data_IF_783814483645
#
_entry.id   IF_783814483645
#
_cell.length_a   1.000
_cell.length_b   1.000
_cell.length_c   1.000
_cell.angle_alpha   90.00
_cell.angle_beta   90.00
_cell.angle_gamma   90.00
#
_symmetry.space_group_name_H-M   'P 1'
#
loop_
_entity.id
_entity.type
_entity.pdbx_description
1 polymer ?
#
# COMPACT_ATOMS: atom_id res chain seq x y z
N UNK A 1 23.35 -8.98 -7.03
CA UNK A 1 21.18 -9.28 -6.88
C UNK A 1 21.10 -7.78 -6.53
N UNK A 2 19.79 -7.63 -7.75
CA UNK A 2 19.11 -6.13 -7.63
C UNK A 2 18.31 -6.15 -5.92
N UNK A 3 18.34 -5.95 -4.97
CA UNK A 3 17.47 -6.35 -3.83
C UNK A 3 15.69 -5.94 -4.27
N UNK A 4 16.22 -4.94 -5.05
CA UNK A 4 14.22 -4.24 -5.82
C UNK A 4 13.82 -5.35 -6.86
N UNK A 5 14.29 -6.20 -7.40
CA UNK A 5 13.97 -7.02 -8.39
C UNK A 5 13.46 -8.57 -7.30
N UNK A 6 14.10 -8.70 -6.15
CA UNK A 6 13.68 -9.77 -5.19
C UNK A 6 12.86 -9.11 -4.35
N UNK A 7 12.01 -7.75 -3.97
CA UNK A 7 11.46 -7.32 -3.70
C UNK A 7 9.89 -7.67 -4.79
N UNK A 8 10.62 -7.37 -6.03
CA UNK A 8 8.90 -7.05 -6.70
C UNK A 8 8.24 -8.89 -6.83
N UNK A 9 9.59 -9.60 -7.06
CA UNK A 9 9.54 -11.36 -6.91
C UNK A 9 8.64 -11.41 -6.21
N UNK A 10 9.11 -11.30 -4.81
CA UNK A 10 8.11 -11.25 -3.67
C UNK A 10 6.89 -11.22 -2.74
N UNK A 11 6.65 -9.86 -3.73
CA UNK A 11 5.12 -9.18 -4.20
C UNK A 11 4.32 -10.71 -4.79
N UNK A 12 4.67 -11.37 -5.60
CA UNK A 12 4.12 -12.59 -6.18
C UNK A 12 3.63 -13.73 -5.32
N UNK A 13 4.24 -13.66 -4.08
CA UNK A 13 4.17 -15.13 -3.49
C UNK A 13 3.35 -14.71 -1.69
N UNK A 14 2.88 -12.86 -1.46
CA UNK A 14 2.61 -13.07 -1.18
C UNK A 14 1.04 -12.73 -0.80
N UNK A 15 0.33 -13.53 0.23
CA UNK A 15 -1.12 -13.97 0.07
C UNK A 15 -1.57 -15.35 -0.50
N UNK A 16 -3.21 -15.38 -0.64
CA UNK A 16 -3.60 -16.21 -1.86
C UNK A 16 -3.65 -15.48 -3.13
N UNK A 17 -3.91 -16.49 -4.33
CA UNK A 17 -4.01 -16.12 -5.57
C UNK A 17 -5.11 -17.22 -6.05
N UNK A 18 -5.56 -16.99 -7.01
CA UNK A 18 -6.19 -17.42 -7.70
C UNK A 18 -5.63 -18.51 -8.84
N UNK A 19 -6.29 -19.27 -9.38
CA UNK A 19 -5.56 -20.41 -10.14
C UNK A 19 -5.16 -19.29 -11.74
N UNK A 20 -5.52 -18.32 -11.65
CA UNK A 20 -4.70 -17.10 -12.99
C UNK A 20 -3.73 -16.42 -12.22
N UNK A 21 -3.37 -16.63 -10.98
CA UNK A 21 -2.06 -16.01 -10.15
C UNK A 21 -2.92 -14.66 -10.14
N UNK A 22 -4.19 -14.00 -9.90
CA UNK A 22 -4.40 -12.71 -9.46
C UNK A 22 -4.39 -12.69 -7.73
N UNK A 23 -4.18 -11.50 -7.78
CA UNK A 23 -4.07 -11.41 -5.76
C UNK A 23 -5.12 -11.73 -5.19
N UNK A 24 -5.47 -12.51 -4.13
CA UNK A 24 -6.74 -12.36 -3.18
C UNK A 24 -6.55 -11.62 -1.74
N UNK A 25 -7.26 -10.86 -1.06
CA UNK A 25 -6.84 -10.77 0.43
C UNK A 25 -6.87 -11.68 1.29
N UNK A 26 -6.05 -11.71 2.06
CA UNK A 26 -6.33 -12.43 3.06
C UNK A 26 -7.50 -12.51 4.09
N UNK A 27 -7.58 -13.70 4.34
CA UNK A 27 -9.60 -13.51 5.42
C UNK A 27 -9.16 -12.65 6.82
N UNK A 28 -9.97 -11.77 6.99
CA UNK A 28 -8.89 -10.82 8.20
C UNK A 28 -9.01 -11.82 9.53
N UNK A 29 -8.29 -11.69 10.48
CA UNK A 29 -7.76 -11.55 11.87
C UNK A 29 -8.62 -10.75 12.70
N UNK A 30 -9.01 -11.82 13.64
CA UNK A 30 -9.06 -11.18 15.47
C UNK A 30 -8.27 -10.26 15.63
N UNK A 31 -8.25 -9.07 16.43
CA UNK A 31 -7.06 -8.44 17.19
C UNK A 31 -6.01 -9.09 17.64
N UNK A 32 -6.82 -10.07 18.31
CA UNK A 32 -5.96 -11.04 19.58
C UNK A 32 -5.00 -11.99 18.96
N UNK A 33 -5.60 -12.26 17.77
CA UNK A 33 -5.20 -13.01 16.74
C UNK A 33 -3.59 -12.88 16.01
N UNK A 34 -3.60 -11.28 16.14
CA UNK A 34 -2.43 -10.73 14.97
C UNK A 34 -1.60 -10.78 15.90
N UNK A 35 -0.27 -11.46 14.87
CA UNK A 35 0.82 -11.18 16.02
C UNK A 35 1.66 -9.59 16.10
N UNK A 36 2.51 -9.51 16.46
CA UNK A 36 3.29 -8.46 16.80
C UNK A 36 3.85 -7.73 15.96
N UNK A 37 3.79 -6.64 14.92
CA UNK A 37 4.33 -6.54 13.97
C UNK A 37 5.76 -6.12 14.19
N UNK A 38 7.04 -6.49 13.50
CA UNK A 38 8.11 -6.21 13.63
C UNK A 38 8.13 -4.75 12.66
N UNK A 39 8.61 -4.12 13.74
CA UNK A 39 9.18 -2.40 12.89
C UNK A 39 9.82 -2.21 11.59
N UNK A 40 9.44 -1.26 10.46
CA UNK A 40 10.40 -1.60 9.35
C UNK A 40 11.34 -0.80 9.00
N UNK A 41 12.14 -0.92 10.51
CA UNK A 41 13.43 0.08 10.77
C UNK A 41 14.62 0.25 9.59
N UNK A 42 14.36 -1.26 8.96
CA UNK A 42 15.92 -1.60 7.69
C UNK A 42 15.66 -1.71 6.91
N UNK A 43 16.15 -1.25 5.69
CA UNK A 43 16.12 -0.48 4.24
C UNK A 43 16.57 -2.18 3.27
N UNK A 44 18.02 -2.61 4.05
CA UNK A 44 18.18 -3.47 3.16
C UNK A 44 17.93 -5.03 3.30
N UNK A 45 16.87 -5.06 4.47
CA UNK A 45 16.85 -6.49 4.58
C UNK A 45 15.03 -6.41 4.16
N UNK A 46 15.02 -7.90 3.59
CA UNK A 46 13.34 -7.82 3.81
C UNK A 46 12.72 -7.61 4.17
N UNK A 47 11.21 -7.53 3.93
CA UNK A 47 10.52 -7.04 4.46
C UNK A 47 9.55 -7.63 5.54
N UNK A 48 9.87 -7.45 7.03
CA UNK A 48 9.29 -8.24 8.08
C UNK A 48 7.84 -8.82 7.39
N UNK A 49 7.56 -10.26 6.88
CA UNK A 49 6.09 -10.81 6.97
C UNK A 49 5.31 -11.43 8.10
N UNK A 50 6.38 -11.08 9.77
CA UNK A 50 5.58 -11.31 10.75
C UNK A 50 4.38 -10.59 11.05
N UNK A 51 3.09 -11.47 10.99
CA UNK A 51 1.60 -10.36 11.50
C UNK A 51 1.17 -9.52 10.27
N UNK A 52 1.79 -9.78 9.05
CA UNK A 52 1.45 -9.03 7.88
C UNK A 52 -0.30 -9.92 7.43
N UNK A 53 -0.31 -10.80 7.15
CA UNK A 53 -1.57 -11.57 6.66
C UNK A 53 -2.68 -11.42 7.81
N UNK A 54 -3.43 -10.98 6.97
CA UNK A 54 -4.91 -10.72 7.86
C UNK A 54 -4.99 -9.83 8.81
N UNK A 55 -4.22 -8.91 8.60
CA UNK A 55 -3.82 -7.25 9.00
C UNK A 55 -4.36 -6.57 7.69
N UNK A 56 -5.57 -5.89 7.32
CA UNK A 56 -5.67 -5.41 6.21
C UNK A 56 -4.78 -3.75 5.81
N UNK A 57 -4.78 -3.05 7.16
CA UNK A 57 -3.21 -2.28 6.59
C UNK A 57 -1.64 -3.08 6.59
N UNK A 58 -1.45 -3.80 6.97
CA UNK A 58 -0.09 -4.47 6.94
C UNK A 58 -0.41 -5.14 5.68
N UNK A 59 -1.15 -6.26 5.53
CA UNK A 59 -0.90 -6.68 4.09
C UNK A 59 -1.30 -6.05 3.03
N UNK A 60 -1.77 -4.64 2.71
CA UNK A 60 -2.12 -3.68 1.75
C UNK A 60 -0.32 -2.79 1.73
N UNK A 61 -0.26 -2.65 2.79
CA UNK A 61 1.21 -1.73 2.63
C UNK A 61 2.43 -2.50 2.01
N UNK A 62 2.58 -4.22 2.50
CA UNK A 62 3.45 -4.63 2.49
C UNK A 62 3.20 -5.43 0.74
N UNK A 63 1.92 -5.74 0.52
CA UNK A 63 1.60 -5.71 -0.87
C UNK A 63 2.42 -4.76 -2.45
N UNK A 64 2.17 -3.15 -1.73
CA UNK A 64 2.35 -2.15 -2.60
C UNK A 64 3.55 -1.81 -2.38
N UNK A 65 3.96 -1.87 -1.24
CA UNK A 65 5.97 -1.53 -1.30
C UNK A 65 6.92 -2.90 -1.90
N UNK A 66 6.64 -4.23 -1.34
CA UNK A 66 7.40 -4.83 -2.19
C UNK A 66 6.91 -5.24 -4.01
N UNK A 67 5.79 -4.45 -4.53
CA UNK A 67 5.15 -4.66 -5.89
C UNK A 67 5.72 -3.17 -6.38
N UNK A 68 6.04 -2.00 -5.68
CA UNK A 68 6.82 -1.00 -6.87
C UNK A 68 7.43 -0.01 -5.59
N UNK A 69 6.17 0.16 -3.80
CA UNK A 69 7.24 1.03 -3.11
C UNK A 69 8.76 1.28 -2.74
N UNK A 70 9.38 0.25 -3.31
CA UNK A 70 10.60 -0.45 -2.71
C UNK A 70 11.28 -0.16 -3.76
N UNK A 71 11.27 -0.18 -4.85
CA UNK A 71 11.84 0.32 -6.11
C UNK A 71 12.32 1.69 -6.03
N UNK A 72 11.35 2.36 -5.77
CA UNK A 72 10.78 3.98 -5.92
C UNK A 72 11.69 4.43 -4.94
N UNK A 73 12.00 3.85 -3.58
CA UNK A 73 12.35 4.41 -2.46
C UNK A 73 14.04 3.97 -2.23
N UNK A 74 14.11 2.68 -3.10
CA UNK A 74 15.79 1.98 -3.43
C UNK A 74 16.56 3.08 -4.59
N UNK A 75 15.99 3.43 -5.56
CA UNK A 75 16.09 4.56 -6.27
C UNK A 75 16.53 6.32 -5.75
N UNK A 76 15.39 6.74 -4.68
CA UNK A 76 15.69 7.57 -3.75
C UNK A 76 17.38 7.74 -3.05
N UNK A 77 16.97 6.74 -2.76
CA UNK A 77 18.16 5.87 -1.28
C UNK A 77 19.63 6.00 -2.59
N UNK A 78 19.45 5.52 -3.51
CA UNK A 78 20.47 5.11 -4.94
C UNK A 78 21.51 6.44 -5.34
N UNK A 79 20.68 7.29 -5.63
CA UNK A 79 20.38 8.98 -6.07
C UNK A 79 21.45 9.75 -5.03
N UNK A 80 20.95 9.39 -3.94
CA UNK A 80 21.57 10.29 -2.73
C UNK A 80 22.68 9.89 -2.17
N UNK A 81 23.10 8.29 -2.72
CA UNK A 81 24.33 7.92 -2.46
C UNK A 81 25.11 7.76 -3.49
N UNK A 82 24.76 8.09 -4.95
CA UNK A 82 25.69 8.58 -5.90
C UNK A 82 25.98 10.21 -5.75
N UNK A 83 25.35 10.65 -5.23
CA UNK A 83 25.36 12.24 -5.07
C UNK A 83 26.68 12.51 -3.78
N UNK A 84 26.82 11.56 -2.78
CA UNK A 84 27.54 11.14 -1.77
C UNK A 84 27.74 11.93 -0.24
N UNK A 85 25.86 11.92 -0.44
CA UNK A 85 25.48 12.09 1.01
C UNK A 85 25.69 10.88 1.57
N UNK A 86 25.82 11.34 3.63
CA UNK A 86 25.49 10.28 4.18
C UNK A 86 24.62 9.44 4.65
N UNK A 87 24.61 8.14 5.18
CA UNK A 87 24.05 6.53 5.33
C UNK A 87 22.36 7.21 6.05
N UNK A 88 22.65 7.89 6.78
CA UNK A 88 21.25 8.61 7.18
C UNK A 88 20.39 9.21 6.13
N UNK A 89 20.79 10.39 5.37
CA UNK A 89 20.16 10.56 4.19
C UNK A 89 19.60 9.50 3.16
N UNK A 90 20.29 8.33 2.78
CA UNK A 90 20.02 7.57 2.11
C UNK A 90 18.96 6.29 2.29
N UNK A 91 18.56 6.64 3.99
CA UNK A 91 17.52 5.99 4.43
C UNK A 91 16.37 7.13 4.63
N UNK A 92 16.65 7.99 4.68
CA UNK A 92 15.39 9.19 4.74
C UNK A 92 14.69 9.13 3.18
N UNK A 93 15.61 9.56 2.11
CA UNK A 93 15.56 9.16 0.56
C UNK A 93 14.55 7.49 0.22
N UNK A 94 15.20 6.32 1.12
CA UNK A 94 14.43 5.60 0.79
C UNK A 94 12.81 4.97 1.61
N UNK A 95 12.41 5.63 2.47
CA UNK A 95 11.02 6.04 3.74
C UNK A 95 10.34 6.94 2.73
N UNK A 96 11.49 8.17 1.92
CA UNK A 96 10.06 9.25 1.28
C UNK A 96 10.04 8.54 0.30
N UNK A 97 10.40 7.32 -0.59
CA UNK A 97 9.82 6.67 -1.94
C UNK A 97 8.72 5.88 -1.83
N UNK A 98 9.09 4.73 -0.23
CA UNK A 98 7.90 4.32 0.35
C UNK A 98 6.77 4.81 0.60
N UNK A 99 7.17 5.88 0.99
CA UNK A 99 5.88 6.59 1.57
C UNK A 99 4.93 7.21 0.41
N UNK A 100 5.83 7.86 -0.21
CA UNK A 100 4.95 8.39 -1.65
C UNK A 100 4.64 7.84 -2.46
N UNK A 101 5.01 6.50 -2.76
CA UNK A 101 4.15 5.15 -3.42
C UNK A 101 2.87 4.70 -2.64
N UNK A 102 3.02 4.46 -1.43
CA UNK A 102 1.48 4.13 -0.61
C UNK A 102 0.60 5.24 -0.76
N UNK A 103 0.82 6.23 -0.56
CA UNK A 103 0.12 7.78 -1.08
C UNK A 103 -0.65 7.52 -2.24
N UNK A 104 0.46 7.35 -3.17
CA UNK A 104 0.03 7.02 -4.55
C UNK A 104 -1.09 6.25 -4.46
N UNK A 105 -0.60 4.55 -4.39
CA UNK A 105 -1.58 3.76 -4.33
C UNK A 105 -2.95 3.94 -3.63
N UNK A 106 -3.22 4.88 -2.10
CA UNK A 106 -3.99 4.78 -1.75
C UNK A 106 -4.99 5.83 -2.33
N UNK A 107 -4.33 6.71 -3.46
CA UNK A 107 -5.09 7.61 -4.55
C UNK A 107 -5.83 6.74 -5.73
N UNK A 108 -5.02 5.75 -5.98
CA UNK A 108 -5.56 4.78 -7.43
C UNK A 108 -6.79 4.33 -6.79
N UNK A 109 -6.54 3.57 -4.76
CA UNK A 109 -7.80 2.27 -4.78
C UNK A 109 -8.67 3.41 -4.43
N UNK A 110 -9.04 4.77 -3.98
CA UNK A 110 -9.54 5.65 -3.91
C UNK A 110 -10.94 5.87 -5.05
N UNK A 111 -9.77 5.98 -6.44
CA UNK A 111 -10.60 6.64 -7.69
C UNK A 111 -11.43 5.69 -8.09
N UNK A 112 -11.06 3.97 -7.82
CA UNK A 112 -12.12 2.76 -8.55
C UNK A 112 -13.46 3.27 -7.40
N UNK A 113 -13.79 3.93 -7.02
CA UNK A 113 -15.24 4.33 -6.02
C UNK A 113 -15.66 5.61 -6.13
N UNK A 114 -14.75 6.20 -6.81
CA UNK A 114 -15.26 7.74 -7.46
C UNK A 114 -15.93 7.83 -9.38
N UNK A 115 -17.37 7.63 -9.04
CA UNK A 115 -18.44 7.93 -10.15
C UNK A 115 -18.93 6.53 -10.21
N UNK A 116 -19.22 5.92 -11.54
CA UNK A 116 -20.05 4.99 -11.15
C UNK A 116 -19.36 3.55 -10.94
N UNK A 117 -19.96 2.80 -10.51
CA UNK A 117 -19.90 1.61 -10.65
C UNK A 117 -19.04 0.68 -11.19
N UNK A 118 -17.92 0.60 -10.88
CA UNK A 118 -16.47 -0.39 -12.25
C UNK A 118 -17.08 -1.68 -12.21
N UNK A 119 -17.06 -2.20 -13.24
CA UNK A 119 -16.93 -3.86 -13.67
C UNK A 119 -16.85 -4.57 -12.82
N UNK A 120 -15.08 -4.56 -12.42
CA UNK A 120 -14.10 -4.82 -11.72
C UNK A 120 -13.15 -3.73 -10.69
N UNK A 121 -12.96 -4.55 -9.66
CA UNK A 121 -11.67 -3.50 -8.85
C UNK A 121 -10.75 -4.24 -8.00
N UNK A 122 -10.09 -3.58 -7.35
CA UNK A 122 -8.73 -4.47 -6.70
C UNK A 122 -9.14 -5.11 -5.85
N UNK A 123 -9.23 -6.77 -5.55
CA UNK A 123 -9.65 -7.57 -4.50
C UNK A 123 -8.51 -6.95 -2.95
N UNK A 124 -7.35 -6.57 -3.44
CA UNK A 124 -6.48 -6.01 -2.62
C UNK A 124 -6.30 -4.81 -2.20
N UNK A 125 -6.86 -4.01 -2.95
CA UNK A 125 -7.04 -2.29 -2.64
C UNK A 125 -7.80 -2.04 -1.07
N UNK A 126 -7.08 -0.92 -0.48
CA UNK A 126 -7.19 -0.53 0.84
C UNK A 126 -8.62 -0.25 1.01
N UNK A 127 -10.24 0.31 0.12
CA UNK A 127 -11.27 0.47 0.77
C UNK A 127 -11.59 -1.13 1.17
N UNK A 128 -11.75 -2.21 0.35
CA UNK A 128 -12.26 -3.62 0.16
C UNK A 128 -11.73 -3.85 1.71
N UNK A 129 -9.70 -4.05 1.38
CA UNK A 129 -9.07 -4.48 2.79
C UNK A 129 -9.50 -3.80 3.89
N UNK A 130 -10.19 -2.74 4.13
CA UNK A 130 -10.74 -1.85 5.42
C UNK A 130 -12.24 -2.89 5.73
N UNK A 131 -12.95 -2.55 4.76
CA UNK A 131 -14.37 -3.15 4.52
C UNK A 131 -14.15 -4.49 5.02
N UNK A 132 -13.40 -5.40 4.61
CA UNK A 132 -13.45 -6.80 4.91
C UNK A 132 -12.90 -6.90 6.65
N UNK A 133 -11.98 -6.18 7.08
CA UNK A 133 -11.44 -5.94 8.69
C UNK A 133 -12.62 -5.63 9.49
N UNK A 134 -13.77 -4.63 8.82
CA UNK A 134 -14.99 -4.00 9.55
C UNK A 134 -15.83 -5.22 9.66
N UNK A 135 -16.05 -5.66 9.14
CA UNK A 135 -17.39 -7.23 8.09
C UNK A 135 -16.46 -8.38 7.73
N UNK A 136 -15.47 -9.34 7.98
CA UNK A 136 -15.06 -10.51 7.84
C UNK A 136 -16.44 -11.43 7.37
N UNK A 137 -17.52 -11.66 7.25
CA UNK A 137 -18.41 -12.13 7.05
C UNK A 137 -18.71 -12.05 5.07
N UNK A 138 -18.48 -10.42 4.63
CA UNK A 138 -18.23 -10.26 3.59
C UNK A 138 -16.96 -11.36 2.35
N UNK A 139 -15.90 -12.19 3.04
CA UNK A 139 -14.99 -12.99 2.37
C UNK A 139 -15.85 -14.27 1.62
N UNK A 140 -17.27 -14.20 2.17
CA UNK A 140 -18.29 -15.38 1.49
C UNK A 140 -18.35 -15.21 -0.31
N UNK A 141 -18.18 -13.55 -0.13
CA UNK A 141 -18.23 -12.73 -1.88
C UNK A 141 -16.86 -13.38 -2.43
N UNK A 142 -15.72 -13.69 -1.69
CA UNK A 142 -14.27 -13.70 -2.41
C UNK A 142 -13.80 -14.75 -2.78
N UNK A 143 -14.64 -15.87 -1.62
CA UNK A 143 -14.19 -17.54 -1.87
C UNK A 143 -14.48 -18.05 -3.23
N UNK A 144 -15.43 -18.09 -3.84
CA UNK A 144 -15.23 -18.33 -5.17
C UNK A 144 -14.46 -17.73 -6.14
N UNK A 145 -13.56 -16.47 -6.05
CA UNK A 145 -12.20 -15.70 -6.65
C UNK A 145 -11.27 -16.74 -6.62
N UNK A 146 -11.13 -17.81 -5.36
CA UNK A 146 -10.21 -19.02 -5.65
C UNK A 146 -9.94 -20.04 -6.96
N UNK A 147 -11.31 -20.07 -7.66
CA UNK A 147 -10.89 -20.66 -8.98
C UNK A 147 -10.51 -19.22 -10.41
N UNK A 148 -11.30 -18.43 -9.95
CA UNK A 148 -10.90 -17.18 -11.27
C UNK A 148 -11.83 -15.90 -10.08
N UNK A 149 -10.73 -14.83 -10.06
CA UNK A 149 -11.26 -13.37 -10.25
C UNK A 149 -12.58 -13.06 -10.31
N UNK A 150 -12.88 -13.21 -11.67
CA UNK A 150 -14.24 -13.22 -12.43
C UNK A 150 -15.21 -13.78 -12.11
N UNK A 151 -15.23 -15.05 -10.98
CA UNK A 151 -16.50 -15.35 -10.18
C UNK A 151 -16.50 -14.49 -8.96
N UNK A 152 -15.86 -13.42 -8.60
CA UNK A 152 -16.28 -12.82 -7.47
C UNK A 152 -17.48 -11.78 -7.79
N UNK A 153 -18.33 -11.58 -6.68
CA UNK A 153 -19.69 -11.00 -6.55
C UNK A 153 -19.25 -9.13 -6.26
N UNK A 154 -18.27 -8.60 -7.38
CA UNK A 154 -18.28 -7.39 -7.62
C UNK A 154 -19.07 -6.45 -7.50
N UNK A 155 -20.50 -6.20 -7.14
CA UNK A 155 -21.35 -5.55 -6.66
C UNK A 155 -21.65 -5.68 -5.52
N UNK A 156 -21.67 -6.46 -4.90
CA UNK A 156 -22.14 -6.94 -3.29
C UNK A 156 -20.99 -6.48 -2.55
N UNK A 157 -19.69 -6.78 -2.84
CA UNK A 157 -18.33 -5.86 -2.24
C UNK A 157 -18.54 -4.44 -2.32
N UNK A 158 -18.77 -3.43 -3.82
CA UNK A 158 -18.76 -2.30 -4.15
C UNK A 158 -19.65 -2.18 -3.44
N UNK A 159 -21.46 -2.06 -3.05
CA UNK A 159 -22.08 -1.71 -2.25
C UNK A 159 -21.70 -1.91 -0.82
N UNK A 160 -21.02 -3.08 -0.40
CA UNK A 160 -20.38 -2.91 1.06
C UNK A 160 -19.38 -2.33 1.05
N UNK A 161 -18.09 -1.66 0.38
CA UNK A 161 -17.43 -0.71 0.13
C UNK A 161 -17.99 0.64 0.85
N UNK A 162 -19.19 0.80 -0.10
CA UNK A 162 -19.94 2.36 -0.56
C UNK A 162 -20.43 2.87 1.31
N UNK A 163 -21.09 1.90 1.77
CA UNK A 163 -22.14 2.05 2.73
C UNK A 163 -21.07 2.00 4.76
N UNK A 164 -19.79 1.53 4.24
CA UNK A 164 -18.63 0.93 4.80
C UNK A 164 -17.72 1.92 5.24
N UNK A 165 -16.92 1.69 6.07
CA UNK A 165 -15.91 2.81 6.54
C UNK A 165 -14.83 2.80 5.41
N UNK A 166 -14.38 1.81 4.89
CA UNK A 166 -13.10 1.48 4.19
C UNK A 166 -12.91 2.45 2.82
N UNK A 167 -13.40 3.62 2.75
CA UNK A 167 -13.37 4.77 1.66
C UNK A 167 -12.60 5.85 2.38
N UNK A 168 -13.39 6.39 4.15
CA UNK A 168 -12.63 7.38 5.17
C UNK A 168 -11.38 6.69 5.98
N UNK A 169 -11.49 5.08 5.63
CA UNK A 169 -10.26 4.72 6.29
C UNK A 169 -8.65 4.57 5.37
N UNK A 170 -9.61 4.52 3.91
CA UNK A 170 -8.59 4.76 2.77
C UNK A 170 -7.31 6.45 2.84
N UNK A 171 -9.07 7.10 2.76
CA UNK A 171 -8.28 9.15 3.09
C UNK A 171 -7.67 8.90 3.91
N UNK A 172 -7.62 8.52 4.90
CA UNK A 172 -6.71 8.54 6.52
C UNK A 172 -5.67 8.36 6.10
N UNK A 173 -5.30 6.76 5.50
CA UNK A 173 -4.58 6.28 5.50
C UNK A 173 -3.51 6.46 4.00
N UNK A 174 -3.79 7.35 3.29
CA UNK A 174 -3.85 8.17 1.83
C UNK A 174 -3.03 9.44 2.93
N UNK A 175 -3.36 9.98 3.64
CA UNK A 175 -3.12 11.66 4.79
C UNK A 175 -1.71 11.15 5.46
N UNK A 176 -1.53 10.00 5.98
CA UNK A 176 -0.68 9.71 6.63
C UNK A 176 0.47 9.27 6.19
N UNK A 177 0.20 8.76 4.81
CA UNK A 177 1.58 8.49 4.15
C UNK A 177 2.08 9.46 3.73
N UNK A 178 1.24 10.78 3.03
CA UNK A 178 1.96 11.93 2.81
C UNK A 178 2.60 12.57 3.63
N UNK A 179 1.94 12.19 4.81
CA UNK A 179 2.51 13.26 6.46
C UNK A 179 4.14 12.73 6.47
N UNK A 180 4.05 11.45 6.55
CA UNK A 180 4.98 11.31 6.47
C UNK A 180 5.92 11.11 5.45
N UNK A 181 5.66 11.39 4.12
CA UNK A 181 6.59 11.48 3.27
C UNK A 181 6.98 13.06 3.25
N UNK A 182 6.14 14.04 3.49
CA UNK A 182 6.91 15.37 3.92
C UNK A 182 7.69 15.58 5.06
N UNK A 183 7.38 15.18 6.23
CA UNK A 183 8.09 14.64 7.51
C UNK A 183 9.78 14.21 7.26
N UNK A 184 9.99 13.55 5.97
CA UNK A 184 10.88 12.96 5.74
C UNK A 184 11.53 13.95 4.73
N UNK A 185 11.09 14.67 4.23
CA UNK A 185 11.59 16.00 3.38
C UNK A 185 12.25 16.96 4.16
N UNK A 186 11.62 17.15 5.53
CA UNK A 186 11.91 18.38 6.67
C UNK A 186 13.29 17.91 7.06
N UNK A 187 14.05 16.60 7.10
CA UNK A 187 15.23 16.43 7.37
C UNK A 187 16.32 16.81 6.09
N UNK A 188 15.49 17.26 4.69
CA UNK A 188 16.67 17.39 3.73
C UNK A 188 16.82 18.81 4.10
N UNK A 189 17.81 19.65 3.33
CA UNK A 189 18.06 20.44 3.02
C UNK A 189 17.22 21.65 2.38
N UNK A 190 16.71 22.96 2.82
CA UNK A 190 15.61 23.24 2.25
C UNK A 190 16.47 24.05 0.80
N UNK A 191 16.01 23.66 -0.50
CA UNK A 191 16.32 23.81 -1.95
C UNK A 191 15.04 23.35 -2.65
N UNK A 192 15.08 24.41 -3.81
CA UNK A 192 14.13 24.12 -4.94
C UNK A 192 13.65 22.77 -5.40
N UNK A 193 14.69 21.74 -5.23
CA UNK A 193 14.52 20.40 -5.31
C UNK A 193 13.62 19.75 -4.35
N UNK A 194 13.40 20.23 -2.98
CA UNK A 194 12.81 19.79 -1.74
C UNK A 194 11.39 20.47 -1.68
N UNK A 195 11.50 21.22 -2.41
CA UNK A 195 10.12 22.17 -2.64
C UNK A 195 9.62 21.72 -3.68
N UNK A 196 9.26 21.43 -5.07
CA UNK A 196 8.96 20.96 -5.90
C UNK A 196 8.56 19.44 -5.73
N UNK A 197 9.34 18.49 -4.87
CA UNK A 197 8.68 17.14 -4.02
C UNK A 197 7.86 17.25 -3.11
N UNK A 198 7.57 18.58 -2.30
CA UNK A 198 6.49 18.88 -1.83
C UNK A 198 5.44 18.95 -2.35
N UNK A 199 5.88 19.85 -3.46
CA UNK A 199 4.39 20.23 -4.14
C UNK A 199 3.78 18.52 -4.56
N UNK A 200 4.43 17.91 -5.33
CA UNK A 200 3.99 16.85 -5.84
C UNK A 200 2.78 15.91 -5.27
N UNK A 201 3.58 15.88 -3.50
CA UNK A 201 3.22 15.52 -2.37
C UNK A 201 1.60 15.70 -2.21
N UNK A 202 1.73 17.29 -2.28
CA UNK A 202 0.53 18.06 -1.72
C UNK A 202 -0.73 17.82 -2.77
N UNK A 203 0.19 17.87 -4.33
CA UNK A 203 -0.88 17.90 -5.24
C UNK A 203 -1.77 16.43 -5.67
N UNK A 204 -1.18 15.35 -4.44
CA UNK A 204 -2.01 14.19 -4.50
C UNK A 204 -3.19 14.23 -3.72
N UNK A 205 -3.10 15.27 -2.91
CA UNK A 205 -4.26 14.84 -1.44
C UNK A 205 -5.62 16.20 -2.37
N UNK A 206 -5.07 17.07 -3.31
CA UNK A 206 -6.03 17.88 -3.79
C UNK A 206 -7.00 17.49 -4.78
N UNK A 207 -7.28 15.98 -5.31
CA UNK A 207 -8.23 15.10 -5.95
C UNK A 207 -9.21 14.56 -5.42
N UNK A 208 -9.71 15.12 -4.46
CA UNK A 208 -10.55 14.20 -3.48
C UNK A 208 -11.91 15.30 -2.74
N UNK A 209 -11.74 16.37 -3.29
CA UNK A 209 -12.81 17.30 -2.81
C UNK A 209 -13.86 17.45 -4.04
#
# INVERSE_FOLDING_TARGET
>A
MSSAVRDLAEAEFLGERDEQNNPLPSRPLPEEQREAATEWDCILDPLPMCGVLGSARREWAARHVLAAGALLGKSCSAALKLAGHAPALHTQGYLFGCHLALAWQAFLDLEAFTGPEPAQFSLVGAPLAFTLEARPDLYEYIEAGRTSVQLVNYHALYEAVLEGCGIEQTKQLQREHIQRACAVLDSFPNCDARTALNNIIVAMQQHHA
#
